data_IF_035243057876
#
_entry.id   IF_035243057876
#
_cell.length_a   1.000
_cell.length_b   1.000
_cell.length_c   1.000
_cell.angle_alpha   90.00
_cell.angle_beta   90.00
_cell.angle_gamma   90.00
#
_symmetry.space_group_name_H-M   'P 1'
#
loop_
_entity.id
_entity.type
_entity.pdbx_description
1 polymer ?
#
# COMPACT_ATOMS: atom_id res chain seq x y z
N UNK A 1 14.26 6.92 -5.20
CA UNK A 1 13.47 7.11 -6.38
C UNK A 1 14.10 8.27 -7.12
N UNK A 2 14.30 8.57 -8.78
CA UNK A 2 14.37 9.10 -9.50
C UNK A 2 14.36 10.04 -9.33
N UNK A 3 15.16 10.99 -9.25
CA UNK A 3 15.03 12.33 -9.32
C UNK A 3 13.43 13.25 -9.39
N UNK A 4 13.18 13.08 -11.01
CA UNK A 4 12.05 13.81 -11.63
C UNK A 4 10.81 12.83 -10.94
N UNK A 5 10.08 12.13 -10.67
CA UNK A 5 9.63 11.69 -10.01
C UNK A 5 9.43 12.22 -8.60
N UNK A 6 10.62 12.27 -7.73
CA UNK A 6 10.45 12.69 -6.39
C UNK A 6 10.17 14.21 -6.56
N UNK A 7 10.89 14.74 -7.47
CA UNK A 7 10.40 16.16 -7.19
C UNK A 7 8.85 16.39 -7.35
N UNK A 8 8.10 15.62 -8.82
CA UNK A 8 6.67 15.58 -9.07
C UNK A 8 5.70 15.29 -7.45
N UNK A 9 6.53 14.43 -7.10
CA UNK A 9 5.52 13.92 -5.43
C UNK A 9 5.34 15.25 -4.75
N UNK A 10 6.83 15.98 -4.20
CA UNK A 10 6.71 17.10 -3.89
C UNK A 10 6.30 18.32 -4.11
N UNK A 11 6.48 19.16 -5.34
CA UNK A 11 5.16 19.44 -6.16
C UNK A 11 3.85 19.64 -6.21
N UNK A 12 3.71 18.21 -5.76
CA UNK A 12 1.83 17.89 -6.62
C UNK A 12 1.40 17.83 -4.66
N UNK A 13 2.01 17.86 -3.64
CA UNK A 13 1.76 17.65 -2.39
C UNK A 13 2.68 18.23 -1.28
N UNK A 14 3.33 19.27 -1.26
CA UNK A 14 3.81 20.37 -0.69
C UNK A 14 3.73 20.25 0.73
N UNK A 15 2.59 20.45 1.28
CA UNK A 15 2.04 20.14 2.81
C UNK A 15 2.57 18.95 3.79
N UNK A 16 2.58 18.12 2.93
CA UNK A 16 3.14 16.71 3.24
C UNK A 16 5.15 16.83 3.63
N UNK A 17 5.47 17.64 2.77
CA UNK A 17 6.91 17.70 3.04
C UNK A 17 7.39 19.02 3.59
N UNK A 18 7.42 19.58 4.33
CA UNK A 18 7.65 20.99 4.87
C UNK A 18 9.48 20.89 5.27
N UNK A 19 9.27 20.09 6.26
CA UNK A 19 10.17 19.56 6.86
C UNK A 19 11.37 19.44 6.20
N UNK A 20 11.39 18.97 4.78
CA UNK A 20 11.87 17.82 4.36
C UNK A 20 13.63 18.46 4.32
N UNK A 21 14.13 19.70 4.99
CA UNK A 21 15.33 19.88 5.02
C UNK A 21 15.95 19.93 6.39
N UNK A 22 14.99 19.65 7.23
CA UNK A 22 15.49 19.25 8.76
C UNK A 22 14.67 17.65 9.25
N UNK A 23 15.17 17.02 8.16
CA UNK A 23 14.54 15.36 7.88
C UNK A 23 15.24 14.43 7.42
N UNK A 24 15.33 13.30 7.38
CA UNK A 24 16.02 12.19 6.46
C UNK A 24 15.64 13.09 4.90
N UNK A 25 14.49 13.35 5.25
CA UNK A 25 13.99 13.82 3.71
C UNK A 25 14.86 14.38 2.74
N UNK A 26 15.89 14.98 3.33
CA UNK A 26 17.07 15.95 2.93
C UNK A 26 18.01 14.92 1.95
N UNK A 27 18.04 13.82 2.21
CA UNK A 27 18.47 12.34 1.39
C UNK A 27 17.60 12.04 0.18
N UNK A 28 16.61 12.65 0.24
CA UNK A 28 15.50 11.81 -0.95
C UNK A 28 14.56 10.71 -0.67
N UNK A 29 13.43 10.32 -1.73
CA UNK A 29 13.00 9.60 -1.30
C UNK A 29 14.08 8.48 -1.33
N UNK A 30 14.22 7.04 -0.65
CA UNK A 30 14.77 5.99 -0.46
C UNK A 30 14.40 4.85 -0.91
N UNK A 31 13.36 4.74 -1.98
CA UNK A 31 12.71 3.66 -2.59
C UNK A 31 12.87 4.03 -4.18
N UNK A 32 12.75 2.74 -4.81
CA UNK A 32 12.57 2.85 -6.29
C UNK A 32 11.29 3.25 -7.06
N UNK A 33 11.11 3.55 -8.49
CA UNK A 33 10.04 4.40 -8.91
C UNK A 33 8.91 3.61 -9.12
N UNK A 34 8.80 2.61 -8.83
CA UNK A 34 7.72 1.11 -9.05
C UNK A 34 6.70 1.68 -7.58
N UNK A 35 6.83 2.02 -6.67
CA UNK A 35 6.22 2.72 -5.47
C UNK A 35 5.79 4.42 -5.50
N UNK A 36 6.05 4.82 -6.78
CA UNK A 36 5.45 5.79 -6.34
C UNK A 36 3.68 5.73 -6.67
N UNK A 37 3.31 5.14 -7.43
CA UNK A 37 1.49 4.88 -7.70
C UNK A 37 1.06 5.24 -5.71
N UNK A 38 2.20 4.13 -5.16
CA UNK A 38 1.53 3.78 -3.65
C UNK A 38 1.63 5.40 -2.93
N UNK A 39 2.85 5.62 -3.14
CA UNK A 39 3.10 7.22 -2.20
C UNK A 39 2.45 8.19 -2.97
N UNK A 40 1.81 8.31 -4.10
CA UNK A 40 0.76 9.25 -4.78
C UNK A 40 -0.26 9.11 -4.15
N UNK A 41 -0.88 8.19 -3.94
CA UNK A 41 -2.54 7.67 -3.27
C UNK A 41 -2.43 7.80 -2.22
N UNK A 42 -1.00 7.82 -1.00
CA UNK A 42 -0.73 7.85 0.10
C UNK A 42 -1.06 9.23 0.55
N UNK A 43 -0.08 10.37 -0.31
CA UNK A 43 -0.30 11.74 0.01
C UNK A 43 -1.90 12.33 -0.29
N UNK A 44 -2.48 11.84 -1.87
CA UNK A 44 -3.41 12.47 -2.04
C UNK A 44 -4.56 12.15 -1.15
N UNK A 45 -4.49 10.33 -0.28
CA UNK A 45 -5.54 10.06 0.94
C UNK A 45 -5.62 10.85 1.80
N UNK A 46 -3.95 11.85 2.52
CA UNK A 46 -3.77 12.46 3.69
C UNK A 46 -3.97 13.74 3.39
N UNK A 47 -3.99 14.33 2.22
CA UNK A 47 -4.11 15.99 1.83
C UNK A 47 -5.47 15.54 2.06
N UNK A 48 -6.25 15.13 1.30
CA UNK A 48 -8.09 14.98 1.57
C UNK A 48 -8.62 14.77 2.77
N UNK A 49 -7.92 14.00 3.67
CA UNK A 49 -8.30 13.87 4.78
C UNK A 49 -8.52 15.18 6.12
N UNK A 50 -7.24 15.84 5.41
CA UNK A 50 -6.94 17.09 6.30
C UNK A 50 -7.76 17.71 5.94
N UNK A 51 -8.04 18.10 4.93
CA UNK A 51 -8.82 18.92 4.29
C UNK A 51 -10.28 19.01 4.41
N UNK A 52 -10.94 17.87 4.55
CA UNK A 52 -12.29 17.25 5.53
C UNK A 52 -12.44 17.78 6.51
N UNK A 53 -11.04 17.36 7.46
CA UNK A 53 -11.04 17.25 8.69
C UNK A 53 -11.01 19.01 9.17
N UNK A 54 -10.69 20.21 8.34
CA UNK A 54 -9.67 20.99 8.77
C UNK A 54 -8.95 21.15 9.32
N UNK A 55 -8.15 20.08 9.17
CA UNK A 55 -6.85 19.65 10.25
C UNK A 55 -5.57 19.85 9.44
N UNK A 56 -4.59 20.23 9.95
CA UNK A 56 -2.76 19.99 9.33
C UNK A 56 -2.90 18.99 9.05
N UNK A 57 -2.22 18.77 7.46
CA UNK A 57 -1.93 17.31 7.36
C UNK A 57 -1.01 16.81 7.65
N UNK A 58 -0.62 15.24 7.74
CA UNK A 58 0.84 14.79 8.08
C UNK A 58 2.40 15.51 7.38
N UNK A 59 2.64 14.85 8.43
CA UNK A 59 4.43 15.15 7.84
C UNK A 59 5.06 13.94 8.02
N UNK A 60 5.94 14.14 6.26
CA UNK A 60 6.75 12.93 6.47
C UNK A 60 8.13 13.19 6.92
N UNK A 61 8.68 12.05 7.66
CA UNK A 61 10.18 12.68 7.80
C UNK A 61 11.02 11.45 7.32
N UNK A 62 10.71 10.25 6.72
CA UNK A 62 11.70 9.32 6.26
C UNK A 62 10.93 8.60 4.70
N UNK A 63 10.73 8.34 3.98
CA UNK A 63 10.28 7.28 3.13
C UNK A 63 11.35 6.41 2.36
N UNK A 64 11.52 5.04 2.89
CA UNK A 64 12.27 4.15 2.39
C UNK A 64 12.13 2.72 2.02
N UNK A 65 12.81 1.69 1.42
CA UNK A 65 12.56 0.76 1.26
C UNK A 65 13.21 0.43 2.67
N UNK A 66 13.14 -0.99 3.25
CA UNK A 66 13.29 -1.92 4.18
C UNK A 66 12.88 -2.89 4.14
N UNK A 67 13.69 -4.36 4.20
CA UNK A 67 13.85 -5.52 4.12
C UNK A 67 12.54 -5.70 2.80
N UNK A 68 12.69 -5.12 1.54
CA UNK A 68 12.11 -5.56 0.44
C UNK A 68 10.46 -4.89 0.83
N UNK A 69 10.20 -4.32 2.02
CA UNK A 69 8.60 -2.77 2.00
C UNK A 69 9.02 -2.04 2.42
N UNK A 70 8.16 -0.68 1.80
CA UNK A 70 8.01 0.39 2.49
C UNK A 70 8.14 1.06 3.74
N UNK A 71 8.70 1.73 3.71
CA UNK A 71 8.76 2.50 5.68
C UNK A 71 8.33 3.54 5.53
N UNK A 72 7.31 4.51 6.08
CA UNK A 72 7.05 5.75 5.86
C UNK A 72 6.82 6.17 7.73
N UNK A 73 8.25 7.21 7.75
CA UNK A 73 8.05 7.57 8.94
C UNK A 73 7.67 9.18 9.17
N UNK A 74 6.70 10.01 9.95
CA UNK A 74 6.24 10.95 10.13
C UNK A 74 5.23 10.85 11.53
N UNK A 75 5.10 12.18 11.35
CA UNK A 75 4.22 12.64 11.94
C UNK A 75 2.63 12.56 11.41
N UNK A 76 1.69 12.30 12.24
CA UNK A 76 0.02 11.82 11.81
C UNK A 76 -0.50 12.38 13.20
N UNK A 77 -2.28 13.02 12.68
CA UNK A 77 -3.19 13.32 14.05
C UNK A 77 -4.06 12.47 14.20
N UNK A 78 -3.80 11.12 13.56
CA UNK A 78 -4.76 10.09 13.76
C UNK A 78 -4.51 8.67 13.48
N UNK A 79 -5.53 7.89 14.11
CA UNK A 79 -6.15 6.54 13.47
C UNK A 79 -6.27 6.34 12.03
N UNK A 80 -6.71 7.30 11.26
CA UNK A 80 -6.92 7.24 9.75
C UNK A 80 -5.84 7.16 9.25
N UNK A 81 -4.97 8.21 9.24
CA UNK A 81 -3.48 8.40 9.02
C UNK A 81 -2.66 7.29 9.13
N UNK A 82 -2.93 6.43 10.26
CA UNK A 82 -1.48 5.63 10.76
C UNK A 82 -2.07 4.49 9.85
N UNK A 83 -3.49 4.47 9.65
CA UNK A 83 -4.42 3.01 8.86
C UNK A 83 -3.99 3.40 7.48
N UNK A 84 -4.17 3.95 6.83
CA UNK A 84 -3.47 4.66 5.44
C UNK A 84 -2.29 4.57 5.29
N UNK A 85 -1.39 4.54 5.87
CA UNK A 85 -0.04 4.37 6.09
C UNK A 85 0.27 2.92 6.39
N UNK A 86 -0.15 2.30 6.99
CA UNK A 86 -0.47 1.06 6.98
C UNK A 86 -0.68 -0.15 5.91
N UNK A 87 -1.50 0.39 5.36
CA UNK A 87 -1.90 -0.07 4.05
C UNK A 87 -0.59 -0.03 3.25
N UNK A 88 -0.11 1.16 2.70
CA UNK A 88 1.06 1.50 1.82
C UNK A 88 2.38 0.66 1.88
N UNK A 89 2.37 0.39 3.27
CA UNK A 89 3.32 -0.08 3.39
C UNK A 89 3.18 -1.68 3.48
N UNK A 90 1.97 -1.87 3.77
CA UNK A 90 1.21 -3.74 3.65
C UNK A 90 1.45 -3.75 2.03
N UNK A 91 0.34 -2.81 0.87
CA UNK A 91 0.84 -3.01 -0.59
C UNK A 91 1.65 -2.97 -1.06
N UNK A 92 3.18 -2.60 -0.42
CA UNK A 92 4.42 -2.11 -1.01
C UNK A 92 5.03 -3.81 -1.40
N UNK A 93 4.83 -4.88 -0.14
CA UNK A 93 4.93 -6.42 -0.24
C UNK A 93 4.81 -7.10 -1.74
N UNK A 94 3.63 -6.28 -2.18
CA UNK A 94 2.90 -6.94 -3.71
C UNK A 94 2.91 -6.22 -4.74
N UNK A 95 3.77 -5.36 -4.72
CA UNK A 95 3.81 -4.46 -6.23
C UNK A 95 5.88 -3.99 -6.21
N UNK A 96 6.40 -4.56 -7.40
CA UNK A 96 7.19 -4.21 -7.68
C UNK A 96 8.19 -3.29 -7.70
N UNK A 97 8.70 -3.34 -6.19
CA UNK A 97 9.86 -1.96 -6.28
C UNK A 97 10.10 -1.05 -7.59
N UNK A 98 10.53 -1.35 -8.60
CA UNK A 98 11.12 -0.83 -9.64
C UNK A 98 10.00 -0.70 -10.82
N UNK A 99 9.09 -1.80 -10.98
CA UNK A 99 8.19 -1.44 -12.27
C UNK A 99 6.69 -1.15 -11.74
N UNK A 100 6.55 -1.35 -10.57
CA UNK A 100 5.28 -0.89 -9.79
C UNK A 100 4.38 -2.07 -10.69
N UNK A 101 4.66 -3.09 -11.53
CA UNK A 101 3.31 -4.18 -11.67
C UNK A 101 3.54 -5.17 -10.08
N UNK A 102 2.83 -6.14 -10.80
CA UNK A 102 2.25 -7.40 -9.33
C UNK A 102 4.15 -7.98 -9.28
N UNK A 103 4.42 -8.13 -7.72
CA UNK A 103 5.39 -8.32 -7.16
C UNK A 103 5.39 -9.01 -5.99
N UNK A 104 6.47 -9.77 -5.85
CA UNK A 104 6.56 -10.59 -4.73
C UNK A 104 8.05 -10.74 -3.84
N UNK A 105 8.34 -10.72 -2.72
CA UNK A 105 9.52 -10.90 -1.74
C UNK A 105 10.60 -11.81 -2.42
N UNK A 106 11.45 -11.05 -2.72
CA UNK A 106 12.79 -11.77 -3.34
C UNK A 106 14.01 -11.64 -2.51
N UNK A 107 15.13 -12.36 -2.52
CA UNK A 107 16.24 -12.71 -1.70
C UNK A 107 17.71 -13.02 -2.58
N UNK A 108 18.89 -11.92 -2.81
CA UNK A 108 20.20 -12.33 -3.62
C UNK A 108 20.96 -11.69 -2.34
N UNK A 109 21.64 -13.03 -1.75
CA UNK A 109 23.08 -12.56 -1.05
C UNK A 109 22.22 -12.09 0.22
N UNK A 110 21.68 -12.06 0.46
CA UNK A 110 20.70 -11.80 1.90
C UNK A 110 20.01 -10.18 1.57
N UNK A 111 20.28 -9.71 0.46
CA UNK A 111 19.32 -8.72 0.45
C UNK A 111 18.00 -9.06 -0.24
N UNK A 112 16.91 -8.16 0.45
CA UNK A 112 15.69 -8.49 0.10
C UNK A 112 14.86 -6.97 -0.29
N UNK A 113 13.95 -7.12 -1.86
CA UNK A 113 13.02 -6.60 -2.81
C UNK A 113 12.14 -7.27 -3.03
N UNK A 114 11.12 -6.41 -3.05
CA UNK A 114 10.11 -6.77 -3.69
C UNK A 114 9.69 -6.67 -5.30
N UNK A 115 9.94 -7.77 -6.07
CA UNK A 115 10.14 -7.75 -7.81
C UNK A 115 9.20 -8.29 -7.93
N UNK A 116 8.81 -7.88 -8.98
CA UNK A 116 7.96 -8.46 -10.57
C UNK A 116 8.72 -9.99 -11.19
N UNK A 117 8.51 -11.09 -11.73
CA UNK A 117 9.41 -12.28 -11.67
C UNK A 117 9.69 -12.17 -12.70
N UNK A 118 9.82 -11.10 -13.44
CA UNK A 118 10.54 -11.00 -14.85
C UNK A 118 11.77 -10.25 -14.42
N UNK A 119 11.51 -8.77 -13.57
CA UNK A 119 13.23 -8.37 -13.02
C UNK A 119 13.94 -9.28 -12.11
N UNK A 120 13.12 -10.00 -11.33
CA UNK A 120 13.82 -10.76 -10.39
C UNK A 120 15.09 -11.75 -10.96
N UNK A 121 14.47 -12.74 -12.25
CA UNK A 121 14.87 -13.32 -13.26
C UNK A 121 15.99 -12.66 -13.89
N UNK A 122 15.83 -11.39 -14.67
CA UNK A 122 17.30 -11.22 -14.91
C UNK A 122 17.82 -10.43 -14.25
N UNK A 123 17.83 -9.98 -13.30
CA UNK A 123 18.94 -9.96 -11.63
C UNK A 123 19.57 -10.86 -11.20
N UNK A 124 18.46 -12.44 -11.29
CA UNK A 124 19.74 -13.14 -10.44
C UNK A 124 19.02 -13.39 -8.64
N UNK A 125 17.77 -12.57 -8.46
CA UNK A 125 17.29 -13.06 -7.38
C UNK A 125 16.35 -13.87 -7.19
N UNK A 126 16.26 -14.69 -6.19
CA UNK A 126 15.34 -16.14 -6.25
C UNK A 126 14.32 -15.66 -4.63
N UNK A 127 13.16 -16.47 -5.36
CA UNK A 127 12.00 -16.40 -4.18
C UNK A 127 12.19 -17.06 -2.81
N UNK A 128 11.99 -16.05 -1.90
CA UNK A 128 11.83 -16.55 -0.91
C UNK A 128 10.81 -17.35 -0.02
N UNK A 129 11.30 -18.60 0.29
CA UNK A 129 10.12 -20.12 0.78
C UNK A 129 9.78 -19.47 2.13
N UNK A 130 8.58 -19.57 2.12
CA UNK A 130 8.31 -18.93 3.45
C UNK A 130 9.03 -20.47 5.09
N UNK A 131 9.09 -20.32 6.17
CA UNK A 131 9.47 -20.67 7.00
C UNK A 131 7.96 -21.43 7.45
N UNK A 132 7.83 -22.73 8.45
CA UNK A 132 6.42 -23.62 8.72
C UNK A 132 5.49 -22.29 9.34
N UNK A 133 6.10 -21.94 10.25
CA UNK A 133 5.79 -21.08 11.49
C UNK A 133 4.78 -19.80 10.39
N UNK A 134 5.07 -19.17 9.75
CA UNK A 134 4.81 -18.50 8.51
C UNK A 134 3.55 -18.83 7.77
N UNK A 135 3.23 -20.07 7.46
CA UNK A 135 2.47 -20.78 6.40
C UNK A 135 1.26 -21.13 7.84
N UNK A 136 1.15 -21.33 8.78
CA UNK A 136 0.36 -21.28 10.13
C UNK A 136 -0.46 -20.03 10.37
N UNK A 137 0.73 -18.87 10.61
CA UNK A 137 0.13 -17.35 10.64
C UNK A 137 -0.69 -17.07 9.40
N UNK A 138 -0.41 -17.63 8.40
CA UNK A 138 -1.45 -17.59 6.66
C UNK A 138 -2.47 -18.47 7.27
N UNK A 139 -2.72 -19.53 7.44
CA UNK A 139 -3.90 -20.40 7.52
C UNK A 139 -4.77 -19.47 8.84
N UNK A 140 -4.02 -18.89 9.48
CA UNK A 140 -5.31 -18.54 10.24
C UNK A 140 -5.75 -17.41 9.66
N UNK A 141 -4.73 -15.79 9.24
CA UNK A 141 -5.30 -14.89 8.70
C UNK A 141 -6.04 -15.04 7.67
N UNK A 142 -6.38 -16.28 7.04
CA UNK A 142 -6.83 -16.88 6.11
C UNK A 142 -8.36 -17.04 6.73
N UNK A 143 -8.67 -17.88 7.43
CA UNK A 143 -9.74 -18.25 8.68
C UNK A 143 -10.60 -16.55 8.73
N UNK A 144 -10.00 -15.87 9.41
CA UNK A 144 -10.56 -14.50 9.98
C UNK A 144 -10.71 -13.77 8.44
N UNK A 145 -10.14 -13.75 7.38
CA UNK A 145 -10.37 -12.99 6.24
C UNK A 145 -11.55 -13.52 5.35
N UNK A 146 -11.99 -15.25 5.93
CA UNK A 146 -13.15 -15.65 5.21
C UNK A 146 -14.44 -15.78 5.88
N UNK A 147 -14.10 -14.79 7.38
CA UNK A 147 -14.78 -14.55 8.46
C UNK A 147 -15.63 -13.12 8.10
N UNK A 148 -14.55 -12.18 7.66
CA UNK A 148 -14.60 -10.81 7.39
C UNK A 148 -15.26 -10.45 6.07
N UNK A 149 -15.09 -11.93 4.97
CA UNK A 149 -15.60 -10.93 3.61
C UNK A 149 -15.80 -12.27 3.35
N UNK A 150 -16.67 -12.73 3.53
CA UNK A 150 -17.43 -14.40 3.40
C UNK A 150 -17.95 -14.47 1.60
N UNK A 151 -17.90 -12.75 0.80
CA UNK A 151 -18.66 -13.01 -0.36
C UNK A 151 -17.09 -13.00 -1.50
N UNK A 152 -17.95 -13.30 -2.80
CA UNK A 152 -16.60 -13.04 -3.48
C UNK A 152 -15.96 -12.39 -3.75
N UNK A 153 -14.63 -11.74 -4.43
CA UNK A 153 -13.70 -10.57 -4.57
C UNK A 153 -13.89 -10.72 -5.89
N UNK A 154 -14.57 -9.81 -6.34
CA UNK A 154 -15.07 -9.46 -7.88
C UNK A 154 -14.08 -8.33 -8.26
N UNK A 155 -13.18 -8.50 -8.84
CA UNK A 155 -12.22 -7.50 -8.84
C UNK A 155 -11.16 -7.71 -10.23
N UNK A 156 -11.12 -6.90 -11.23
CA UNK A 156 -9.63 -7.19 -12.38
C UNK A 156 -8.47 -8.03 -11.97
N UNK A 157 -7.77 -8.65 -12.37
CA UNK A 157 -6.71 -9.86 -12.19
C UNK A 157 -5.42 -8.36 -11.93
N UNK A 158 -5.72 -7.45 -12.32
CA UNK A 158 -4.48 -6.74 -12.02
C UNK A 158 -4.61 -5.77 -10.67
N UNK A 159 -5.88 -5.71 -9.76
CA UNK A 159 -6.43 -5.27 -8.78
C UNK A 159 -6.39 -6.58 -7.81
N UNK A 160 -6.16 -7.34 -8.18
CA UNK A 160 -6.66 -8.81 -7.03
C UNK A 160 -5.34 -8.90 -5.87
N UNK A 161 -4.30 -8.69 -6.02
CA UNK A 161 -3.32 -9.11 -5.40
C UNK A 161 -3.30 -7.69 -3.98
N UNK A 162 -3.48 -6.38 -4.37
CA UNK A 162 -3.59 -5.10 -3.82
C UNK A 162 -4.79 -5.37 -2.65
N UNK A 163 -6.40 -5.98 -3.22
CA UNK A 163 -7.29 -6.40 -2.25
C UNK A 163 -7.26 -7.37 -1.66
N UNK A 164 -6.50 -8.28 -1.94
CA UNK A 164 -6.41 -9.72 -1.30
C UNK A 164 -5.12 -8.82 0.25
N UNK A 165 -4.16 -8.01 -0.55
CA UNK A 165 -3.68 -7.51 1.02
C UNK A 165 -3.98 -6.34 1.98
N UNK A 166 -5.03 -5.76 0.87
CA UNK A 166 -6.26 -5.19 1.57
C UNK A 166 -7.24 -6.08 3.10
N UNK A 167 -7.47 -6.79 2.38
CA UNK A 167 -8.41 -7.45 2.90
C UNK A 167 -7.90 -8.63 4.33
N UNK A 168 -6.22 -9.15 3.93
CA UNK A 168 -5.60 -9.43 4.95
C UNK A 168 -4.83 -8.54 6.18
N UNK A 169 -4.41 -7.06 5.53
CA UNK A 169 -4.61 -6.31 6.67
C UNK A 169 -5.81 -5.78 7.43
N UNK A 170 -6.91 -5.89 7.03
CA UNK A 170 -8.08 -5.52 8.18
C UNK A 170 -8.56 -7.14 8.60
N UNK A 171 -7.99 -8.20 8.39
CA UNK A 171 -8.31 -8.86 9.07
C UNK A 171 -7.72 -9.58 10.17
N UNK A 172 -5.93 -8.86 10.04
CA UNK A 172 -5.13 -8.84 11.03
C UNK A 172 -5.67 -7.91 12.14
N UNK A 173 -6.11 -6.76 11.78
CA UNK A 173 -6.21 -6.14 12.88
C UNK A 173 -7.76 -6.27 13.59
N UNK A 174 -8.24 -6.86 12.75
CA UNK A 174 -10.08 -7.19 13.00
C UNK A 174 -9.37 -8.36 14.70
N UNK A 175 -8.65 -9.12 14.16
CA UNK A 175 -8.37 -10.09 15.16
C UNK A 175 -7.34 -9.93 16.60
N UNK A 176 -6.70 -8.88 16.74
CA UNK A 176 -6.30 -7.97 17.55
C UNK A 176 -7.37 -7.69 18.38
N UNK A 177 -8.00 -6.97 18.20
CA UNK A 177 -9.33 -6.77 19.57
C UNK A 177 -11.13 -7.21 18.93
N UNK A 178 -11.08 -8.85 18.74
CA UNK A 178 -12.17 -9.37 17.84
C UNK A 178 -13.17 -8.57 18.93
N UNK A 179 -13.48 -8.58 20.31
CA UNK A 179 -14.83 -7.92 20.85
C UNK A 179 -15.35 -6.89 20.73
N UNK A 180 -14.41 -5.98 20.27
CA UNK A 180 -14.65 -4.40 19.68
C UNK A 180 -14.89 -4.17 18.68
N UNK A 181 -15.19 -5.18 17.73
CA UNK A 181 -15.26 -4.91 15.92
C UNK A 181 -16.08 -5.57 15.49
N UNK A 182 -16.91 -4.66 15.08
CA UNK A 182 -17.96 -4.93 14.25
C UNK A 182 -18.40 -4.91 12.63
N UNK A 183 -16.51 -4.99 12.33
CA UNK A 183 -16.16 -4.72 11.10
C UNK A 183 -16.65 -6.28 10.05
N UNK A 184 -17.10 -5.43 8.85
CA UNK A 184 -17.89 -6.87 7.97
C UNK A 184 -17.62 -5.95 6.29
N UNK A 185 -16.81 -6.78 5.50
CA UNK A 185 -17.03 -6.52 4.28
C UNK A 185 -17.87 -8.00 3.50
N UNK A 186 -19.13 -6.23 3.64
CA UNK A 186 -20.54 -6.86 2.54
C UNK A 186 -19.89 -7.25 1.18
N UNK A 187 -19.18 -6.17 0.14
CA UNK A 187 -18.91 -6.88 -1.05
C UNK A 187 -17.69 -5.87 -1.47
N UNK A 188 -17.17 -6.40 -2.55
CA UNK A 188 -16.04 -5.95 -3.00
C UNK A 188 -15.90 -6.20 -4.59
N UNK A 189 -15.88 -5.18 -5.45
CA UNK A 189 -16.43 -5.57 -6.35
C UNK A 189 -15.77 -4.41 -7.44
N UNK A 190 -15.56 -4.20 -8.79
CA UNK A 190 -14.86 -2.97 -9.71
C UNK A 190 -16.20 -2.78 -10.56
N UNK A 191 -16.32 -1.40 -10.38
CA UNK A 191 -17.74 -0.48 -10.98
C UNK A 191 -17.48 0.52 -11.60
N UNK A 192 -17.49 0.46 -13.25
CA UNK A 192 -16.95 1.60 -14.11
C UNK A 192 -15.51 1.76 -13.69
N UNK A 193 -14.69 1.19 -13.61
CA UNK A 193 -13.21 1.37 -13.70
C UNK A 193 -12.80 1.61 -12.33
N UNK A 194 -13.74 1.50 -11.05
CA UNK A 194 -13.22 2.18 -9.41
C UNK A 194 -13.66 0.72 -8.58
N UNK A 195 -12.66 0.68 -7.99
CA UNK A 195 -13.06 -0.32 -6.59
C UNK A 195 -13.93 0.23 -5.87
N UNK A 196 -14.93 -0.55 -5.41
CA UNK A 196 -16.08 -0.95 -4.39
C UNK A 196 -16.00 -1.81 -3.79
N UNK A 197 -15.91 -1.19 -2.35
CA UNK A 197 -15.81 -2.18 -1.46
C UNK A 197 -17.54 -1.42 -0.22
N UNK A 198 -18.16 -2.03 -0.01
CA UNK A 198 -19.21 -2.20 0.74
C UNK A 198 -18.89 -2.70 1.94
N UNK A 199 -18.20 -1.64 3.16
CA UNK A 199 -18.28 -2.08 4.70
C UNK A 199 -19.44 -1.76 5.88
N UNK A 200 -18.89 -2.52 6.87
CA UNK A 200 -19.81 -2.06 8.15
C UNK A 200 -19.39 -2.12 9.09
N UNK A 201 -18.84 -0.97 9.92
CA UNK A 201 -18.37 -1.12 11.65
C UNK A 201 -17.16 -0.96 11.09
N UNK A 202 -16.40 -0.22 9.98
CA UNK A 202 -15.11 0.18 9.96
C UNK A 202 -14.62 1.21 10.76
N UNK A 203 -13.73 1.17 11.98
CA UNK A 203 -13.66 1.99 12.45
C UNK A 203 -12.45 3.00 11.63
N UNK A 204 -11.47 4.30 12.44
CA UNK A 204 -11.12 5.24 11.56
C UNK A 204 -9.66 4.75 10.85
N UNK A 205 -8.92 3.93 11.71
CA UNK A 205 -7.64 3.10 11.06
C UNK A 205 -8.61 2.01 9.78
N UNK A 206 -9.05 1.11 10.01
CA UNK A 206 -9.75 0.29 8.83
C UNK A 206 -10.19 1.27 7.80
N UNK A 207 -10.93 2.70 7.83
CA UNK A 207 -11.44 3.13 6.91
C UNK A 207 -10.13 3.79 6.47
N UNK A 208 -8.87 4.41 6.49
CA UNK A 208 -7.55 4.91 6.43
C UNK A 208 -7.31 3.50 5.28
N UNK A 209 -6.98 2.28 5.84
CA UNK A 209 -6.69 1.48 5.06
C UNK A 209 -7.73 1.28 3.47
N UNK A 210 -9.02 1.02 4.21
CA UNK A 210 -9.56 1.12 2.24
C UNK A 210 -9.17 2.17 1.33
N UNK A 211 -9.44 3.64 2.29
CA UNK A 211 -8.97 4.89 1.32
C UNK A 211 -8.10 4.76 0.64
N UNK A 212 -7.25 4.30 1.18
CA UNK A 212 -5.72 3.85 0.75
C UNK A 212 -5.70 3.38 -0.45
N UNK A 213 -6.48 1.75 -0.78
CA UNK A 213 -6.52 0.82 -1.27
C UNK A 213 -7.32 1.34 -2.63
N UNK A 214 -8.42 2.37 -2.34
CA UNK A 214 -9.09 2.71 -3.71
C UNK A 214 -8.12 3.64 -4.42
N UNK A 215 -7.70 4.35 -3.53
CA UNK A 215 -6.76 5.85 -4.25
C UNK A 215 -5.73 4.78 -4.95
N UNK A 216 -5.07 4.00 -4.91
CA UNK A 216 -4.06 2.80 -5.04
C UNK A 216 -4.72 2.16 -6.56
N UNK A 217 -5.68 1.95 -6.38
CA UNK A 217 -6.67 0.58 -7.70
C UNK A 217 -6.62 1.80 -8.72
N UNK A 218 -6.89 3.20 -8.81
CA UNK A 218 -7.27 4.60 -9.38
C UNK A 218 -6.01 4.77 -10.08
N UNK A 219 -4.99 4.40 -9.79
CA UNK A 219 -3.52 4.48 -10.33
C UNK A 219 -2.83 3.58 -11.28
N UNK A 220 -3.62 2.19 -10.95
CA UNK A 220 -3.47 0.91 -11.05
C UNK A 220 -4.14 0.70 -12.42
N UNK A 221 -3.69 -0.06 -13.37
CA UNK A 221 -4.16 -0.47 -14.61
C UNK A 221 -4.93 -2.05 -14.20
N UNK A 222 -6.20 -1.99 -14.59
CA UNK A 222 -7.47 -3.29 -13.92
C UNK A 222 -6.66 -4.52 -14.42
N UNK A 223 -6.41 -4.45 -15.76
CA UNK A 223 -5.95 -5.66 -15.96
C UNK A 223 -4.48 -5.90 -15.72
N UNK A 224 -3.60 -5.88 -15.88
CA UNK A 224 -2.16 -5.59 -16.03
C UNK A 224 -2.00 -5.77 -14.33
N UNK A 225 -1.99 -4.88 -13.69
CA UNK A 225 -1.35 -4.38 -12.58
C UNK A 225 0.05 -3.54 -12.46
N UNK A 226 -0.26 -2.78 -13.54
CA UNK A 226 1.00 -2.08 -14.22
C UNK A 226 0.77 -0.51 -13.68
N UNK A 227 1.36 0.42 -13.08
CA UNK A 227 0.95 1.98 -12.99
C UNK A 227 0.24 2.35 -14.59
N UNK A 228 -0.71 3.26 -14.46
CA UNK A 228 -1.32 3.74 -15.19
C UNK A 228 -0.27 4.45 -16.31
N UNK A 229 -0.62 4.79 -17.89
CA UNK A 229 0.44 5.53 -18.60
C UNK A 229 0.04 6.86 -18.19
N UNK A 230 -0.19 7.42 -17.72
CA UNK A 230 -0.07 9.00 -16.70
C UNK A 230 1.02 8.68 -15.94
N UNK A 231 1.57 7.73 -15.19
CA UNK A 231 2.21 7.63 -14.10
C UNK A 231 3.69 6.66 -15.15
N UNK A 232 3.51 5.98 -15.68
CA UNK A 232 4.88 5.32 -16.61
C UNK A 232 5.49 6.17 -17.33
N UNK A 233 5.31 7.42 -17.65
CA UNK A 233 6.00 8.62 -18.69
C UNK A 233 6.93 9.39 -17.70
N UNK A 234 7.05 8.66 -16.88
CA UNK A 234 8.60 9.16 -15.77
C UNK A 234 9.23 7.87 -15.41
N UNK A 235 9.00 6.70 -16.10
CA UNK A 235 9.77 5.60 -16.16
C UNK A 235 10.80 5.13 -17.28
#
# INVERSE_FOLDING_TARGET
>A
MREDLQERLFDAHPALFQDREATPLVYGVECDAGWYPILDALCSVLIARAERAGSWPARFHQLKEKFGGLRVYGDTEGDYECGAITAAERMSWHICERSGRPGKLRVRRGYYLTLADHIAAQEGFATVHQLPSHAEAERRLHGVRAELAPGPVDVPPGWRHLVEALLDGLAWEDQQKPELSDLRVLRVSAESGQLVLVVKGADQRQAGQIALAIALCDRIDPETGAPREDLEAAS
#
